data_IF_688200031723
#
_entry.id   IF_688200031723
#
_cell.length_a   1.000
_cell.length_b   1.000
_cell.length_c   1.000
_cell.angle_alpha   90.00
_cell.angle_beta   90.00
_cell.angle_gamma   90.00
#
_symmetry.space_group_name_H-M   'P 1'
#
loop_
_entity.id
_entity.type
_entity.pdbx_description
1 polymer ?
#
# COMPACT_ATOMS: atom_id res chain seq x y z
N UNK A 1 -19.11 -8.50 57.37
CA UNK A 1 -20.03 -7.66 57.42
C UNK A 1 -20.77 -6.78 56.64
N UNK A 2 -21.82 -6.74 56.16
CA UNK A 2 -22.22 -7.35 54.92
C UNK A 2 -22.72 -6.51 53.98
N UNK A 3 -22.64 -6.83 52.73
CA UNK A 3 -23.29 -7.67 51.76
C UNK A 3 -24.52 -6.91 50.64
N UNK A 4 -24.46 -7.13 49.61
CA UNK A 4 -25.43 -7.41 48.87
C UNK A 4 -26.17 -5.89 48.41
N UNK A 5 -26.86 -5.97 46.61
CA UNK A 5 -28.07 -6.67 46.46
C UNK A 5 -28.04 -6.19 44.88
N UNK A 6 -28.02 -6.60 43.91
CA UNK A 6 -28.89 -7.26 43.06
C UNK A 6 -29.41 -6.27 41.78
N UNK A 7 -30.14 -6.52 40.52
CA UNK A 7 -30.65 -7.55 39.90
C UNK A 7 -30.68 -7.53 38.61
N UNK A 8 -30.63 -8.93 37.92
CA UNK A 8 -30.93 -8.61 36.43
C UNK A 8 -32.00 -8.54 36.20
N UNK A 9 -32.86 -8.46 35.24
CA UNK A 9 -34.35 -8.77 35.00
C UNK A 9 -34.51 -8.85 33.16
N UNK A 10 -35.41 -9.94 32.91
CA UNK A 10 -35.25 -10.54 31.69
C UNK A 10 -36.46 -9.60 30.98
N UNK A 11 -36.31 -9.43 29.57
CA UNK A 11 -37.43 -9.86 27.86
C UNK A 11 -38.96 -9.45 28.65
N UNK A 12 -39.24 -8.58 28.27
CA UNK A 12 -40.95 -8.98 27.28
C UNK A 12 -40.84 -7.95 25.72
N UNK A 13 -41.27 -9.61 24.77
CA UNK A 13 -41.65 -9.02 23.83
C UNK A 13 -42.94 -9.12 23.47
N UNK A 14 -43.76 -8.01 22.93
CA UNK A 14 -45.12 -8.04 21.98
C UNK A 14 -45.23 -7.03 21.20
N UNK A 15 -45.29 -6.59 19.82
CA UNK A 15 -46.27 -5.95 18.90
C UNK A 15 -45.84 -6.06 17.84
N UNK A 16 -47.13 -6.77 17.22
CA UNK A 16 -46.87 -7.56 15.95
C UNK A 16 -48.49 -6.58 14.95
N UNK A 17 -48.51 -6.85 13.96
CA UNK A 17 -49.35 -6.28 12.92
C UNK A 17 -49.28 -5.14 12.24
N UNK A 18 -49.51 -4.28 10.88
CA UNK A 18 -49.54 -4.58 9.62
C UNK A 18 -49.63 -4.69 8.70
N UNK A 19 -49.23 -4.71 7.35
CA UNK A 19 -48.98 -4.53 6.02
C UNK A 19 -49.91 -3.62 5.54
N UNK A 20 -49.55 -2.87 4.75
CA UNK A 20 -50.56 -2.49 3.46
C UNK A 20 -49.48 -2.37 1.81
N UNK A 21 -50.01 -2.75 0.82
CA UNK A 21 -49.43 -2.89 -0.59
C UNK A 21 -49.95 -1.58 -1.26
N UNK A 22 -49.65 -0.82 -2.34
CA UNK A 22 -50.29 -0.45 -3.46
C UNK A 22 -49.21 -0.28 -4.22
N UNK A 23 -49.36 -1.16 -5.55
CA UNK A 23 -48.92 -1.05 -6.79
C UNK A 23 -49.93 -0.34 -7.37
N UNK A 24 -49.19 0.44 -8.45
CA UNK A 24 -49.93 1.52 -9.41
C UNK A 24 -49.51 0.97 -10.49
N UNK A 25 -50.16 -0.06 -11.64
CA UNK A 25 -50.14 0.21 -13.28
C UNK A 25 -51.15 1.16 -13.60
N UNK A 26 -50.06 1.47 -14.94
CA UNK A 26 -50.70 2.20 -16.10
C UNK A 26 -50.56 2.52 -17.30
N UNK A 27 -52.03 1.91 -18.05
CA UNK A 27 -51.26 1.81 -19.74
C UNK A 27 -51.47 3.26 -20.66
N UNK A 28 -51.73 2.90 -21.58
CA UNK A 28 -51.93 3.97 -22.74
C UNK A 28 -50.55 4.56 -23.40
N UNK A 29 -50.61 4.95 -24.83
CA UNK A 29 -51.08 3.99 -26.06
C UNK A 29 -50.47 4.28 -27.04
N UNK A 30 -49.61 3.78 -28.49
CA UNK A 30 -49.42 4.14 -29.27
C UNK A 30 -50.73 4.88 -30.36
N UNK A 31 -50.68 5.65 -31.09
CA UNK A 31 -50.58 5.00 -32.52
C UNK A 31 -49.51 5.81 -33.92
N UNK A 32 -49.23 5.16 -34.48
CA UNK A 32 -48.49 5.48 -36.00
C UNK A 32 -48.70 7.11 -37.04
N UNK A 33 -48.19 7.14 -37.83
CA UNK A 33 -46.81 7.64 -38.26
C UNK A 33 -46.35 9.05 -39.13
N UNK A 34 -45.51 9.35 -39.44
CA UNK A 34 -44.62 10.45 -40.24
C UNK A 34 -43.79 10.36 -41.22
N UNK A 35 -44.27 9.39 -42.14
CA UNK A 35 -43.15 9.71 -43.30
C UNK A 35 -42.62 11.09 -43.41
N UNK A 36 -41.54 11.13 -43.40
CA UNK A 36 -40.42 12.40 -43.74
C UNK A 36 -39.76 11.58 -44.74
N UNK A 37 -39.77 12.10 -46.15
CA UNK A 37 -38.67 11.63 -47.21
C UNK A 37 -37.06 12.50 -47.06
N UNK A 38 -36.50 11.55 -46.59
CA UNK A 38 -34.85 12.29 -46.58
C UNK A 38 -34.28 11.67 -47.79
N UNK A 39 -33.95 13.28 -48.35
CA UNK A 39 -32.79 12.92 -49.73
C UNK A 39 -31.67 12.40 -49.23
N UNK A 40 -31.49 11.24 -50.25
CA UNK A 40 -29.99 10.66 -50.48
C UNK A 40 -29.02 11.65 -50.54
N UNK A 41 -28.28 12.06 -49.79
CA UNK A 41 -26.84 12.57 -49.97
C UNK A 41 -26.33 11.46 -50.47
N UNK A 42 -25.21 11.39 -52.08
CA UNK A 42 -24.19 9.81 -51.71
C UNK A 42 -22.86 10.53 -50.94
N UNK A 43 -23.20 9.80 -50.01
CA UNK A 43 -22.01 9.61 -48.58
C UNK A 43 -21.19 9.09 -49.09
N UNK A 44 -19.83 9.53 -49.40
CA UNK A 44 -18.72 8.63 -49.88
C UNK A 44 -18.43 7.97 -48.90
N UNK A 45 -18.33 6.95 -49.89
CA UNK A 45 -17.78 5.27 -49.07
C UNK A 45 -16.54 5.94 -48.67
N UNK A 46 -15.89 6.79 -47.61
CA UNK A 46 -14.87 6.15 -46.76
C UNK A 46 -15.05 5.10 -46.62
N UNK A 47 -13.85 4.06 -47.17
CA UNK A 47 -13.76 2.65 -46.44
C UNK A 47 -13.68 2.92 -44.74
N UNK A 48 -14.34 2.64 -44.10
CA UNK A 48 -14.80 2.32 -42.46
C UNK A 48 -13.79 1.11 -42.65
N UNK A 49 -12.24 0.90 -42.20
CA UNK A 49 -11.50 0.30 -41.69
C UNK A 49 -11.72 -0.13 -40.39
N UNK A 50 -12.57 -0.77 -39.78
CA UNK A 50 -12.81 -1.24 -38.56
C UNK A 50 -11.51 -1.39 -37.50
N UNK A 51 -11.39 -0.29 -36.93
CA UNK A 51 -10.78 -0.12 -35.55
C UNK A 51 -11.19 -1.10 -34.76
N UNK A 52 -11.05 -2.05 -34.57
CA UNK A 52 -11.51 -2.71 -33.35
C UNK A 52 -10.77 -2.47 -32.29
N UNK A 53 -11.22 -1.29 -31.32
CA UNK A 53 -10.02 -0.93 -29.97
C UNK A 53 -10.53 -2.40 -29.11
N UNK A 54 -9.55 -3.49 -29.18
CA UNK A 54 -9.58 -4.36 -28.45
C UNK A 54 -9.53 -3.85 -27.44
N UNK A 55 -9.83 -4.08 -26.17
CA UNK A 55 -9.56 -3.79 -25.04
C UNK A 55 -8.10 -4.68 -24.39
N UNK A 56 -7.68 -3.67 -24.62
CA UNK A 56 -5.71 -3.63 -23.82
C UNK A 56 -5.96 -4.59 -22.18
N UNK A 57 -6.81 -5.34 -22.42
CA UNK A 57 -7.03 -6.55 -21.08
C UNK A 57 -6.40 -7.36 -21.65
N UNK A 58 -5.03 -7.80 -22.46
CA UNK A 58 -4.31 -8.37 -22.14
C UNK A 58 -3.11 -8.71 -21.37
N UNK A 59 -2.82 -7.20 -20.77
CA UNK A 59 -1.81 -6.84 -19.53
C UNK A 59 -1.57 -7.89 -18.23
N UNK A 60 -1.99 -8.69 -18.67
CA UNK A 60 -2.78 -9.43 -17.01
C UNK A 60 -2.55 -10.93 -17.34
N UNK A 61 -1.66 -11.21 -18.18
CA UNK A 61 -0.86 -12.80 -17.76
C UNK A 61 0.72 -12.21 -17.90
N UNK A 62 1.06 -13.14 -17.22
CA UNK A 62 2.51 -13.13 -16.69
C UNK A 62 3.47 -13.23 -18.01
N UNK A 63 3.34 -13.00 -19.14
CA UNK A 63 3.66 -13.02 -20.59
C UNK A 63 4.88 -12.70 -20.68
N UNK A 64 5.65 -11.73 -19.78
CA UNK A 64 6.93 -11.79 -19.96
C UNK A 64 7.64 -13.02 -19.61
N UNK A 65 8.43 -12.49 -20.29
CA UNK A 65 9.25 -14.30 -20.08
C UNK A 65 10.24 -13.49 -18.73
N UNK A 66 10.52 -14.26 -18.22
CA UNK A 66 11.63 -13.96 -16.73
C UNK A 66 10.24 -12.78 -15.84
N UNK A 67 9.54 -12.69 -15.66
CA UNK A 67 8.80 -12.54 -14.62
C UNK A 67 8.09 -13.42 -13.43
N UNK A 68 7.96 -13.06 -12.28
CA UNK A 68 7.21 -13.99 -11.72
C UNK A 68 5.86 -13.49 -11.47
N UNK A 69 4.86 -14.26 -11.62
CA UNK A 69 3.52 -13.89 -11.30
C UNK A 69 3.17 -13.05 -10.22
N UNK A 70 3.24 -14.38 -8.62
CA UNK A 70 3.30 -13.76 -7.44
C UNK A 70 4.43 -13.60 -7.10
N UNK A 71 5.02 -12.70 -6.42
CA UNK A 71 6.30 -12.94 -5.57
C UNK A 71 6.24 -10.99 -4.83
N UNK A 72 7.15 -11.42 -4.13
CA UNK A 72 7.15 -10.75 -2.63
C UNK A 72 7.48 -11.38 -1.60
N UNK A 73 8.95 -10.31 -0.74
CA UNK A 73 9.00 -10.18 0.42
C UNK A 73 10.06 -8.81 0.90
N UNK A 74 10.05 -8.55 1.89
CA UNK A 74 11.26 -7.80 2.71
C UNK A 74 13.12 -8.66 2.11
N UNK A 75 13.87 -8.09 1.97
CA UNK A 75 15.16 -8.89 1.15
C UNK A 75 16.04 -8.45 2.37
N UNK A 76 15.63 -7.64 3.10
CA UNK A 76 16.56 -6.91 4.10
C UNK A 76 16.75 -5.48 4.39
N UNK A 77 17.02 -5.81 5.21
CA UNK A 77 17.77 -4.47 6.11
C UNK A 77 19.36 -4.45 5.75
N UNK A 78 19.79 -3.88 4.49
CA UNK A 78 21.19 -3.83 4.58
C UNK A 78 21.83 -2.49 3.94
N UNK A 79 23.01 -2.36 5.03
CA UNK A 79 23.51 -1.22 4.45
C UNK A 79 23.78 -1.00 2.96
N UNK A 80 23.65 0.36 2.55
CA UNK A 80 24.14 1.04 1.88
C UNK A 80 25.44 0.75 0.99
N UNK A 81 26.53 0.36 1.70
CA UNK A 81 27.75 -0.79 1.11
C UNK A 81 27.55 -2.00 0.27
N UNK A 82 26.19 -2.64 1.19
CA UNK A 82 26.31 -3.83 1.36
C UNK A 82 25.48 -4.28 -0.55
N UNK A 83 24.57 -3.30 -1.03
CA UNK A 83 24.20 -4.22 -2.23
C UNK A 83 25.12 -3.86 -3.46
N UNK A 84 25.11 -5.24 -3.93
CA UNK A 84 26.32 -5.76 -5.23
C UNK A 84 25.12 -6.34 -6.21
N UNK A 85 25.56 -6.72 -7.32
CA UNK A 85 25.25 -7.67 -7.83
C UNK A 85 25.20 -9.17 -8.24
N UNK A 86 26.40 -9.51 -6.75
CA UNK A 86 25.57 -10.97 -6.41
C UNK A 86 24.25 -11.29 -5.44
N UNK A 87 24.43 -10.26 -4.73
CA UNK A 87 22.73 -10.04 -3.91
C UNK A 87 21.58 -10.16 -5.17
N UNK A 88 21.73 -9.49 -5.80
CA UNK A 88 20.78 -9.66 -6.86
C UNK A 88 20.23 -10.18 -7.78
N UNK A 89 21.33 -10.78 -8.08
CA UNK A 89 21.66 -11.94 -9.64
C UNK A 89 20.15 -12.81 -9.55
N UNK A 90 19.89 -13.46 -8.40
CA UNK A 90 18.59 -14.56 -8.26
C UNK A 90 17.80 -13.60 -8.81
N UNK A 91 17.43 -12.46 -8.58
CA UNK A 91 16.43 -11.51 -8.96
C UNK A 91 16.38 -10.48 -10.29
N UNK A 92 17.47 -10.94 -11.31
CA UNK A 92 17.96 -10.20 -12.42
C UNK A 92 18.11 -11.35 -13.57
N UNK A 93 17.45 -11.65 -14.32
CA UNK A 93 17.51 -12.59 -15.89
C UNK A 93 18.63 -12.30 -16.30
N UNK A 94 19.21 -10.89 -15.89
CA UNK A 94 20.67 -11.18 -16.68
C UNK A 94 21.60 -11.83 -16.14
N UNK A 95 21.45 -12.59 -14.88
CA UNK A 95 22.46 -13.10 -13.96
C UNK A 95 21.78 -14.73 -14.17
N UNK A 96 20.25 -15.24 -14.76
CA UNK A 96 20.07 -16.35 -14.74
C UNK A 96 18.60 -16.45 -13.49
N UNK A 97 18.55 -15.05 -13.17
CA UNK A 97 17.81 -14.88 -11.99
C UNK A 97 16.52 -15.07 -12.90
N UNK A 98 15.17 -14.46 -11.82
CA UNK A 98 13.70 -13.91 -12.39
C UNK A 98 13.43 -12.45 -11.97
N UNK A 99 12.79 -11.67 -12.85
CA UNK A 99 12.40 -10.94 -12.20
C UNK A 99 10.82 -11.12 -10.99
N UNK A 100 10.71 -10.16 -9.59
CA UNK A 100 9.66 -10.02 -9.38
C UNK A 100 8.95 -8.80 -9.71
N UNK A 101 7.64 -9.11 -9.52
CA UNK A 101 6.49 -8.43 -10.16
C UNK A 101 6.31 -6.82 -10.19
N UNK A 102 6.69 -6.30 -8.31
CA UNK A 102 6.85 -5.18 -8.07
C UNK A 102 8.39 -5.29 -7.05
N UNK A 103 8.73 -3.52 -7.22
CA UNK A 103 9.79 -3.97 -6.12
C UNK A 103 9.83 -2.87 -5.50
N UNK A 104 10.05 -2.32 -3.95
CA UNK A 104 9.71 -1.64 -3.15
C UNK A 104 11.07 -0.47 -2.57
N UNK A 105 11.31 0.94 -2.58
CA UNK A 105 12.63 1.15 -2.37
C UNK A 105 12.38 2.29 -1.64
N UNK A 106 12.79 2.62 -0.66
CA UNK A 106 12.84 3.78 -0.08
C UNK A 106 13.58 4.89 -0.87
N UNK A 107 12.94 6.14 -0.80
CA UNK A 107 13.68 7.10 -1.71
C UNK A 107 14.99 7.80 -0.83
N UNK A 108 15.49 7.71 0.57
CA UNK A 108 16.51 8.14 0.74
C UNK A 108 17.59 6.66 0.53
N UNK A 109 17.25 5.81 0.54
CA UNK A 109 18.77 4.44 0.02
C UNK A 109 18.92 4.51 -1.48
N UNK A 110 17.71 5.05 -2.73
CA UNK A 110 18.52 5.23 -4.06
C UNK A 110 19.08 6.25 -4.50
N UNK A 111 18.19 7.61 -4.02
CA UNK A 111 18.58 8.83 -4.07
C UNK A 111 18.56 9.73 -2.90
N UNK A 112 19.75 10.81 -3.32
CA UNK A 112 20.10 11.86 -2.80
C UNK A 112 19.39 13.06 -2.69
N UNK A 113 18.44 13.34 -2.21
CA UNK A 113 17.22 14.97 -2.14
C UNK A 113 18.31 15.92 -1.62
N UNK A 114 18.73 16.75 -2.81
CA UNK A 114 19.48 18.07 -2.98
C UNK A 114 18.08 19.20 -2.72
N UNK A 115 18.41 19.96 -1.73
CA UNK A 115 17.64 21.01 -0.88
C UNK A 115 18.40 22.43 -1.43
N UNK A 116 17.64 23.37 -1.92
CA UNK A 116 17.99 24.41 -1.62
C UNK A 116 18.42 25.25 -0.64
N UNK A 117 19.78 25.45 0.08
CA UNK A 117 20.28 26.07 1.17
C UNK A 117 19.45 27.35 1.54
N UNK A 118 18.91 27.30 2.53
CA UNK A 118 17.98 28.25 3.45
C UNK A 118 18.81 29.70 3.31
N UNK A 119 18.59 30.73 2.68
CA UNK A 119 18.45 32.13 2.59
C UNK A 119 17.10 32.81 3.38
N UNK A 120 17.64 32.30 5.10
CA UNK A 120 16.31 32.79 5.99
C UNK A 120 15.92 34.03 5.94
N UNK A 121 16.20 34.95 4.92
CA UNK A 121 15.37 36.37 4.79
C UNK A 121 14.30 35.93 3.76
N UNK A 122 13.98 35.00 2.94
CA UNK A 122 13.24 34.81 1.79
C UNK A 122 12.46 33.70 1.31
N UNK A 123 13.38 32.48 1.42
CA UNK A 123 12.95 31.11 1.07
C UNK A 123 13.09 29.92 2.18
N UNK A 124 11.72 29.33 2.00
CA UNK A 124 12.12 27.90 2.90
C UNK A 124 12.95 27.37 2.27
N UNK A 125 13.19 26.42 3.08
CA UNK A 125 13.67 24.94 2.28
C UNK A 125 12.89 23.85 1.18
N UNK A 126 13.65 24.08 0.04
CA UNK A 126 12.50 23.41 -1.06
C UNK A 126 13.75 22.23 -1.51
N UNK A 127 13.05 21.34 -1.75
CA UNK A 127 13.45 20.42 -2.86
C UNK A 127 13.95 21.51 -4.07
N UNK A 128 14.69 21.02 -4.30
CA UNK A 128 15.44 21.28 -5.97
C UNK A 128 16.20 20.42 -6.70
N UNK A 129 16.25 19.09 -6.65
CA UNK A 129 16.80 17.77 -7.63
C UNK A 129 16.59 16.79 -6.51
N UNK A 130 16.61 15.50 -7.31
CA UNK A 130 16.81 14.26 -6.78
C UNK A 130 18.46 13.83 -7.54
N UNK A 131 19.29 13.48 -7.02
CA UNK A 131 20.79 12.59 -7.29
C UNK A 131 20.84 11.39 -7.21
N UNK A 132 21.48 10.37 -7.70
CA UNK A 132 21.79 8.92 -7.72
C UNK A 132 22.67 8.79 -6.08
N UNK A 133 21.93 8.28 -5.48
CA UNK A 133 22.82 7.79 -4.26
C UNK A 133 23.54 6.54 -3.98
N UNK A 134 22.74 5.34 -4.97
CA UNK A 134 23.09 4.18 -4.72
C UNK A 134 22.86 3.51 -6.32
N UNK A 135 24.08 3.90 -6.85
CA UNK A 135 24.11 3.56 -8.67
C UNK A 135 23.72 1.83 -8.72
N UNK A 136 24.55 0.85 -7.84
CA UNK A 136 23.55 -0.16 -8.30
C UNK A 136 22.41 -0.57 -7.90
N UNK A 137 21.72 -0.15 -6.97
CA UNK A 137 20.31 -0.31 -6.65
C UNK A 137 19.23 0.37 -7.99
N UNK A 138 20.03 1.80 -7.71
CA UNK A 138 19.14 2.55 -8.76
C UNK A 138 19.26 1.75 -11.03
N UNK A 139 20.30 1.06 -10.86
CA UNK A 139 21.07 0.73 -12.58
C UNK A 139 19.87 -0.52 -11.92
N UNK A 140 19.17 -1.31 -11.18
CA UNK A 140 18.78 -2.67 -11.05
C UNK A 140 17.16 -2.06 -11.24
N UNK A 141 16.67 -1.37 -10.45
CA UNK A 141 15.09 -1.02 -10.39
C UNK A 141 15.26 -0.25 -11.95
N UNK A 142 15.91 0.89 -12.41
CA UNK A 142 15.67 0.73 -13.77
C UNK A 142 15.70 -0.02 -14.89
N UNK A 143 16.68 -1.26 -14.76
CA UNK A 143 16.54 -2.56 -16.00
C UNK A 143 15.07 -3.17 -15.25
N UNK A 144 14.63 -3.25 -14.24
CA UNK A 144 13.41 -3.71 -13.99
C UNK A 144 12.45 -3.23 -14.30
N UNK A 145 12.26 -1.79 -14.19
CA UNK A 145 11.11 -1.06 -14.50
C UNK A 145 11.19 -1.01 -16.31
N UNK A 146 12.41 -1.18 -16.78
CA UNK A 146 12.08 -1.47 -18.20
C UNK A 146 11.82 -2.66 -18.64
N UNK A 147 12.14 -3.73 -18.08
CA UNK A 147 11.09 -4.71 -18.46
C UNK A 147 9.82 -5.12 -17.58
N UNK A 148 9.00 -3.78 -17.07
CA UNK A 148 7.76 -4.13 -16.61
C UNK A 148 7.36 -4.66 -15.44
N UNK A 149 8.57 -4.52 -14.27
CA UNK A 149 8.08 -4.54 -13.08
C UNK A 149 7.79 -3.13 -12.83
N UNK A 150 6.91 -3.27 -11.90
CA UNK A 150 6.73 -2.52 -11.36
C UNK A 150 7.28 -2.12 -9.87
N UNK A 151 8.12 -0.56 -9.97
CA UNK A 151 8.88 -0.09 -9.36
C UNK A 151 8.32 1.31 -8.10
N UNK A 152 7.72 0.85 -6.95
CA UNK A 152 7.82 1.62 -6.12
C UNK A 152 8.32 2.42 -5.23
N UNK A 153 7.97 3.52 -4.94
CA UNK A 153 9.21 4.47 -4.65
C UNK A 153 8.39 4.80 -3.25
N UNK A 154 8.95 4.36 -1.87
CA UNK A 154 8.40 4.98 -0.42
C UNK A 154 9.31 6.14 -0.47
N UNK A 155 8.66 7.44 -0.34
CA UNK A 155 9.02 8.27 0.30
C UNK A 155 9.49 8.21 2.07
N UNK A 156 10.95 8.31 2.60
CA UNK A 156 11.74 7.97 3.82
C UNK A 156 12.55 8.91 4.17
N UNK A 157 12.44 9.38 5.50
CA UNK A 157 11.77 8.80 6.51
C UNK A 157 10.34 9.13 6.42
N UNK A 158 9.05 8.45 7.46
CA UNK A 158 7.48 8.89 6.94
C UNK A 158 7.65 10.34 7.50
N UNK A 159 6.85 11.11 6.59
CA UNK A 159 7.10 12.41 6.84
C UNK A 159 5.74 12.89 7.04
N UNK A 160 5.41 13.63 8.10
CA UNK A 160 4.19 14.45 8.28
C UNK A 160 4.24 16.11 8.90
N UNK A 161 3.26 16.83 8.97
CA UNK A 161 3.76 18.50 9.12
C UNK A 161 2.78 18.48 10.34
N UNK A 162 3.53 18.47 11.69
CA UNK A 162 2.37 18.24 12.82
C UNK A 162 2.96 19.63 13.48
N UNK A 163 1.91 19.98 14.58
CA UNK A 163 1.79 21.27 15.30
C UNK A 163 2.73 21.52 16.23
N UNK A 164 3.16 20.48 17.17
CA UNK A 164 4.00 20.54 17.75
C UNK A 164 5.53 20.27 17.17
N UNK A 165 5.69 20.61 16.14
CA UNK A 165 7.01 20.45 15.62
C UNK A 165 8.57 20.91 16.72
N UNK A 166 8.14 21.73 17.12
CA UNK A 166 9.10 22.07 18.43
C UNK A 166 9.77 20.80 19.52
N UNK A 167 8.38 20.06 19.66
CA UNK A 167 8.52 18.97 21.05
C UNK A 167 7.07 17.99 20.87
N UNK A 168 7.74 16.96 20.12
CA UNK A 168 6.42 15.89 19.62
C UNK A 168 6.03 15.46 20.86
N UNK A 169 6.89 15.50 22.53
CA UNK A 169 6.12 15.08 23.24
C UNK A 169 5.21 16.10 23.94
N UNK A 170 4.65 16.60 23.24
CA UNK A 170 3.47 18.47 23.58
C UNK A 170 2.39 17.55 23.57
N UNK A 171 1.20 17.80 24.37
CA UNK A 171 -0.51 16.59 24.05
C UNK A 171 -0.85 17.91 23.06
N UNK A 172 -0.44 18.62 22.38
CA UNK A 172 -1.01 19.31 21.24
C UNK A 172 -0.54 18.60 19.37
N UNK A 173 -0.28 17.31 19.39
CA UNK A 173 -0.14 16.44 18.25
C UNK A 173 -0.95 16.38 17.43
N UNK A 174 -0.83 17.24 16.57
CA UNK A 174 -2.12 17.34 15.27
C UNK A 174 -1.08 17.96 13.96
N UNK A 175 -1.63 16.74 13.24
CA UNK A 175 -1.11 17.36 11.62
C UNK A 175 -2.16 18.67 10.77
N UNK A 176 -1.26 18.92 9.83
CA UNK A 176 -1.48 19.88 9.17
C UNK A 176 -1.28 19.98 7.99
N UNK A 177 -2.32 20.11 7.57
CA UNK A 177 -2.46 20.65 5.84
C UNK A 177 -2.09 21.89 5.08
N UNK A 178 -1.31 22.38 6.46
CA UNK A 178 -1.23 23.82 5.89
C UNK A 178 -0.21 24.20 5.30
N UNK A 179 0.30 25.99 5.36
CA UNK A 179 2.23 26.02 5.36
C UNK A 179 2.86 24.74 6.37
N UNK A 180 4.15 24.62 6.00
CA UNK A 180 5.12 23.94 7.22
C UNK A 180 5.03 24.77 8.51
N UNK A 181 4.73 23.69 9.39
CA UNK A 181 4.67 24.45 10.94
C UNK A 181 6.00 24.56 11.31
N UNK A 182 6.72 25.98 11.78
CA UNK A 182 8.22 25.95 12.73
C UNK A 182 8.56 26.62 11.55
N UNK A 183 9.24 27.82 12.01
CA UNK A 183 10.25 28.64 10.94
C UNK A 183 11.54 28.59 10.86
N UNK A 184 12.18 27.48 11.14
CA UNK A 184 13.67 26.83 11.14
C UNK A 184 14.34 26.03 10.71
N UNK A 185 13.34 24.55 10.35
CA UNK A 185 14.17 23.22 10.10
C UNK A 185 14.00 22.57 8.85
N UNK A 186 13.22 23.64 8.18
CA UNK A 186 12.94 23.14 6.70
C UNK A 186 13.85 22.28 6.10
N UNK A 187 14.91 22.36 6.37
CA UNK A 187 16.12 21.09 5.89
C UNK A 187 16.44 19.97 6.60
N UNK A 188 15.70 19.55 7.62
CA UNK A 188 15.53 18.34 7.92
C UNK A 188 14.57 17.63 8.04
N UNK A 189 14.57 16.93 6.73
CA UNK A 189 13.57 16.13 6.16
C UNK A 189 13.47 14.77 7.06
N UNK A 190 14.00 14.46 8.05
CA UNK A 190 13.68 13.96 9.47
C UNK A 190 12.33 13.94 10.28
N UNK A 191 12.34 15.10 10.15
CA UNK A 191 11.60 15.67 11.45
C UNK A 191 9.93 15.84 10.56
N UNK A 192 9.57 17.04 9.87
CA UNK A 192 8.75 17.61 8.89
C UNK A 192 8.49 17.84 7.85
N UNK A 193 7.25 17.57 6.98
CA UNK A 193 7.49 17.97 5.59
C UNK A 193 5.56 18.35 5.38
N UNK A 194 5.87 19.56 4.30
CA UNK A 194 4.72 19.98 4.40
C UNK A 194 4.36 19.25 3.08
N UNK A 195 2.89 19.06 2.27
CA UNK A 195 2.46 18.33 1.54
C UNK A 195 3.10 18.74 -0.35
N UNK A 196 3.30 19.92 0.07
CA UNK A 196 4.49 20.81 -1.32
C UNK A 196 5.73 19.71 -1.00
N UNK A 197 6.01 20.42 0.07
CA UNK A 197 7.77 19.15 0.09
C UNK A 197 7.65 18.10 0.00
N UNK A 198 6.67 17.13 0.42
CA UNK A 198 6.31 16.02 -0.39
C UNK A 198 6.44 15.70 -1.79
N UNK A 199 5.35 16.46 -2.56
CA UNK A 199 5.06 16.39 -3.71
C UNK A 199 6.86 16.97 -4.84
N UNK A 200 7.28 17.54 -4.42
CA UNK A 200 8.10 18.36 -4.93
C UNK A 200 9.56 17.47 -4.63
N UNK A 201 9.47 16.25 -3.50
CA UNK A 201 10.18 15.49 -3.67
C UNK A 201 10.15 14.37 -5.02
N UNK A 202 8.82 13.82 -4.62
CA UNK A 202 8.32 12.96 -5.41
C UNK A 202 8.37 13.44 -7.17
N UNK A 203 8.37 14.71 -7.51
CA UNK A 203 8.64 15.16 -8.81
C UNK A 203 10.16 15.49 -9.23
N UNK A 204 10.53 15.32 -7.86
CA UNK A 204 12.63 15.70 -8.55
C UNK A 204 12.78 14.38 -8.79
N UNK A 205 12.79 13.00 -7.89
CA UNK A 205 12.99 11.41 -8.19
C UNK A 205 12.15 11.11 -9.26
N UNK A 206 11.07 11.39 -9.69
CA UNK A 206 10.37 10.93 -11.03
C UNK A 206 10.99 11.76 -12.40
N UNK A 207 11.35 12.90 -12.37
CA UNK A 207 12.10 14.07 -13.13
C UNK A 207 13.94 13.11 -13.49
N UNK A 208 14.21 12.57 -12.11
CA UNK A 208 15.55 12.36 -12.35
C UNK A 208 15.38 10.60 -12.92
N UNK A 209 14.19 9.45 -12.78
CA UNK A 209 14.03 8.55 -13.60
C UNK A 209 13.75 8.60 -15.19
N UNK A 210 13.31 9.63 -15.29
CA UNK A 210 12.66 9.61 -16.63
C UNK A 210 13.70 10.41 -17.29
N UNK A 211 14.89 11.34 -17.05
CA UNK A 211 15.66 11.53 -17.63
C UNK A 211 17.41 10.15 -17.75
N UNK A 212 16.93 9.38 -17.25
CA UNK A 212 17.41 8.11 -17.27
C UNK A 212 16.30 6.67 -18.20
N UNK A 213 15.64 7.19 -18.54
CA UNK A 213 14.78 6.32 -19.79
C UNK A 213 13.71 5.34 -19.07
N UNK A 214 12.86 5.77 -17.53
CA UNK A 214 12.23 4.56 -17.54
C UNK A 214 11.18 5.82 -15.95
N UNK A 215 10.32 4.91 -15.39
CA UNK A 215 9.22 5.56 -15.04
C UNK A 215 9.20 4.80 -13.84
N UNK A 216 9.22 5.31 -12.37
CA UNK A 216 7.91 4.41 -11.34
C UNK A 216 7.06 4.12 -11.68
N UNK A 217 6.47 2.75 -11.20
CA UNK A 217 5.05 3.11 -10.95
C UNK A 217 4.19 4.09 -9.94
N UNK A 218 4.70 4.36 -8.94
CA UNK A 218 4.27 5.17 -7.94
C UNK A 218 4.75 5.61 -6.74
N UNK A 219 4.51 6.63 -5.86
CA UNK A 219 4.72 6.75 -4.43
C UNK A 219 3.94 6.51 -3.34
N UNK A 220 4.66 6.02 -2.57
CA UNK A 220 4.10 5.89 -1.31
C UNK A 220 4.80 6.86 -0.36
N UNK A 221 3.48 7.58 0.15
CA UNK A 221 3.59 9.06 0.66
C UNK A 221 4.18 8.98 2.44
N UNK A 222 4.58 7.99 2.82
CA UNK A 222 4.81 7.27 4.56
C UNK A 222 4.67 5.87 4.21
N UNK A 223 5.56 5.21 5.04
CA UNK A 223 5.42 3.62 6.02
C UNK A 223 4.54 4.15 7.00
N UNK A 224 3.19 3.39 7.10
CA UNK A 224 2.51 2.68 8.25
C UNK A 224 2.26 4.05 9.63
N UNK A 225 1.55 5.24 8.53
CA UNK A 225 1.51 6.33 9.43
C UNK A 225 0.74 6.31 11.35
N UNK A 226 0.00 5.64 10.94
CA UNK A 226 -1.03 5.10 12.15
C UNK A 226 0.03 4.97 13.32
N UNK A 227 1.01 4.09 12.87
CA UNK A 227 2.06 3.57 13.93
C UNK A 227 2.97 4.97 13.96
N UNK A 228 3.69 4.86 12.92
CA UNK A 228 4.93 6.05 12.90
C UNK A 228 4.64 7.32 13.55
N UNK A 229 3.87 7.88 13.46
CA UNK A 229 2.96 8.91 13.91
C UNK A 229 2.30 8.71 15.82
N UNK A 230 1.50 7.90 15.81
CA UNK A 230 0.77 8.60 16.68
C UNK A 230 0.58 6.87 17.53
N UNK A 231 1.75 6.10 17.78
CA UNK A 231 1.83 5.14 18.87
C UNK A 231 2.46 5.67 20.25
N UNK A 232 2.66 7.21 20.11
CA UNK A 232 3.57 7.50 21.24
C UNK A 232 2.94 7.96 22.76
N UNK A 233 3.28 7.15 24.04
CA UNK A 233 2.86 7.53 24.64
C UNK A 233 2.88 9.11 25.70
N UNK A 234 1.78 9.43 25.46
CA UNK A 234 1.87 11.43 26.32
C UNK A 234 1.30 12.29 25.17
N UNK A 235 0.51 11.99 24.31
CA UNK A 235 0.19 12.75 23.15
C UNK A 235 -1.38 12.76 23.03
N UNK A 236 -1.96 14.12 23.27
CA UNK A 236 -3.58 14.07 23.09
C UNK A 236 -4.14 13.24 21.87
N UNK A 237 -3.59 13.35 20.94
CA UNK A 237 -3.81 12.55 19.77
C UNK A 237 -3.14 10.90 19.60
N UNK A 238 -4.24 9.95 19.45
CA UNK A 238 -3.83 8.88 19.24
C UNK A 238 -3.78 7.99 18.17
N UNK A 239 -3.60 7.07 18.06
CA UNK A 239 -4.56 5.91 16.75
C UNK A 239 -5.09 5.48 17.14
N UNK A 240 -5.65 5.11 18.25
CA UNK A 240 -7.44 5.29 18.85
C UNK A 240 -8.26 6.45 18.72
N UNK A 241 -7.78 7.79 18.49
CA UNK A 241 -8.79 8.44 17.84
C UNK A 241 -9.02 8.81 16.75
N UNK A 242 -10.12 9.06 16.32
CA UNK A 242 -11.11 9.80 14.98
C UNK A 242 -10.43 10.53 14.62
N UNK A 243 -9.74 11.64 15.13
CA UNK A 243 -9.00 12.65 14.75
C UNK A 243 -7.91 12.18 14.11
N UNK A 244 -7.12 11.58 14.30
CA UNK A 244 -5.71 11.31 13.78
C UNK A 244 -6.29 10.82 12.33
N UNK A 245 -7.03 9.62 12.06
CA UNK A 245 -7.53 9.32 10.87
C UNK A 245 -7.83 10.47 10.27
N UNK A 246 -8.29 11.13 10.28
CA UNK A 246 -9.31 12.22 9.48
C UNK A 246 -8.45 13.41 9.28
N UNK A 247 -7.39 13.65 10.02
CA UNK A 247 -6.25 14.49 9.58
C UNK A 247 -5.06 13.54 8.70
N UNK A 248 -4.72 12.72 9.08
CA UNK A 248 -4.18 12.01 8.12
C UNK A 248 -5.27 11.66 6.56
N UNK A 249 -6.67 11.13 6.50
CA UNK A 249 -7.20 12.01 5.14
C UNK A 249 -7.10 12.84 4.75
N UNK A 250 -6.88 14.09 5.34
CA UNK A 250 -6.79 15.43 4.86
C UNK A 250 -5.60 15.79 4.43
N UNK A 251 -4.31 15.42 5.10
CA UNK A 251 -3.32 15.76 4.62
C UNK A 251 -2.98 14.91 3.01
N UNK A 252 -2.92 13.40 3.28
CA UNK A 252 -2.44 12.78 2.13
C UNK A 252 -3.63 13.31 0.71
N UNK A 253 -4.83 13.06 1.10
CA UNK A 253 -5.60 13.48 -0.04
C UNK A 253 -5.02 15.58 -0.48
N UNK A 254 -4.26 16.15 0.21
CA UNK A 254 -3.51 17.01 -0.25
C UNK A 254 -2.37 17.39 -0.73
N UNK A 255 -1.65 16.04 -0.35
CA UNK A 255 -0.43 16.01 -1.29
C UNK A 255 -1.02 15.34 -2.73
N UNK A 256 -1.58 14.51 -2.59
CA UNK A 256 -2.39 14.18 -4.01
C UNK A 256 -2.90 15.09 -4.62
N UNK A 257 -3.69 16.35 -4.31
CA UNK A 257 -4.04 17.35 -5.20
C UNK A 257 -2.83 18.23 -5.72
N UNK A 258 -1.88 18.23 -4.31
CA UNK A 258 -0.43 19.38 -5.11
C UNK A 258 0.18 18.80 -6.14
N UNK A 259 0.38 17.27 -5.97
CA UNK A 259 1.03 16.71 -7.09
C UNK A 259 0.32 16.83 -8.18
N UNK A 260 -0.84 16.09 -8.23
CA UNK A 260 -1.69 16.41 -9.61
C UNK A 260 -1.98 17.96 -10.48
N UNK A 261 -1.99 18.81 -9.08
CA UNK A 261 -1.93 20.07 -9.38
C UNK A 261 -0.87 20.98 -10.20
N UNK A 262 0.56 20.55 -9.92
CA UNK A 262 1.64 21.14 -9.89
C UNK A 262 2.54 19.96 -11.54
N UNK A 263 2.34 18.96 -11.16
CA UNK A 263 3.15 18.03 -11.52
C UNK A 263 2.53 16.92 -12.88
N UNK A 264 2.81 16.70 -13.56
CA UNK A 264 2.57 15.31 -14.95
C UNK A 264 3.49 13.94 -14.55
N UNK A 265 2.69 12.88 -14.85
CA UNK A 265 3.55 11.65 -14.89
C UNK A 265 3.58 11.19 -13.24
N UNK A 266 3.26 11.88 -12.33
CA UNK A 266 3.38 11.61 -11.13
C UNK A 266 2.37 10.63 -10.58
N UNK A 267 2.51 9.47 -10.00
CA UNK A 267 1.16 8.84 -9.51
C UNK A 267 1.56 8.43 -7.46
N UNK A 268 0.49 9.03 -7.39
CA UNK A 268 0.50 8.99 -5.79
C UNK A 268 -0.41 7.99 -5.08
N UNK A 269 -0.04 6.78 -4.79
CA UNK A 269 -0.33 5.94 -4.07
C UNK A 269 -0.92 6.21 -2.54
N UNK A 270 -1.71 5.06 -2.15
CA UNK A 270 -1.81 5.23 -0.85
C UNK A 270 -0.99 5.08 0.45
N UNK A 271 -0.69 5.27 1.30
CA UNK A 271 0.33 4.85 2.40
C UNK A 271 0.11 3.74 3.04
N UNK A 272 0.00 2.67 3.29
CA UNK A 272 0.01 1.61 3.91
C UNK A 272 -0.11 1.64 5.28
N UNK A 273 -1.10 1.05 6.22
CA UNK A 273 -1.07 1.04 7.46
C UNK A 273 -0.24 0.12 7.81
N UNK A 274 -0.11 0.41 9.37
CA UNK A 274 0.63 -0.93 10.13
C UNK A 274 -0.60 -1.63 10.17
N UNK A 275 -0.14 -2.96 10.12
CA UNK A 275 -1.23 -4.49 10.37
C UNK A 275 -1.74 -4.29 11.74
N UNK A 276 -2.78 -4.02 12.23
CA UNK A 276 -3.64 -4.54 13.30
C UNK A 276 -3.47 -3.17 14.27
N UNK A 277 -2.90 -1.98 13.92
CA UNK A 277 -2.74 -0.88 14.40
C UNK A 277 -4.20 0.17 14.34
N UNK A 278 -5.34 -0.92 14.43
CA UNK A 278 -6.61 -0.05 14.51
C UNK A 278 -6.97 0.21 12.99
N UNK A 279 -6.32 0.25 12.12
CA UNK A 279 -6.68 0.32 10.34
C UNK A 279 -7.68 -0.58 9.81
N UNK A 280 -7.62 -1.86 9.90
CA UNK A 280 -8.97 -2.79 10.16
C UNK A 280 -9.92 -2.51 10.83
N UNK A 281 -11.02 -3.53 10.58
CA UNK A 281 -12.10 -3.53 11.48
C UNK A 281 -12.05 -4.91 12.43
N UNK A 282 -11.02 -5.63 12.47
CA UNK A 282 -10.67 -7.16 13.23
C UNK A 282 -9.04 -6.84 13.60
N UNK A 283 -8.94 -8.33 14.84
CA UNK A 283 -7.75 -8.08 14.97
C UNK A 283 -7.44 -9.44 14.11
N UNK A 284 -6.42 -9.70 13.56
CA UNK A 284 -6.15 -10.83 12.54
C UNK A 284 -5.33 -11.91 13.29
N UNK A 285 -4.70 -11.60 15.07
CA UNK A 285 -4.50 -12.73 15.67
C UNK A 285 -5.47 -13.18 16.76
N UNK A 286 -6.52 -12.43 16.67
CA UNK A 286 -7.64 -13.31 18.01
C UNK A 286 -9.12 -12.92 17.23
N UNK A 287 -9.35 -11.98 16.21
CA UNK A 287 -10.76 -12.60 15.39
C UNK A 287 -11.84 -11.47 16.10
N UNK A 288 -11.05 -10.73 17.37
CA UNK A 288 -11.68 -9.73 18.01
C UNK A 288 -11.54 -8.54 16.82
N UNK A 289 -13.16 -8.65 17.16
CA UNK A 289 -13.25 -6.75 16.57
C UNK A 289 -12.55 -5.75 17.09
N UNK A 290 -12.34 -5.09 15.86
CA UNK A 290 -11.43 -3.57 16.38
C UNK A 290 -11.95 -2.07 15.80
N UNK A 291 -12.06 -1.31 16.78
CA UNK A 291 -12.27 0.01 16.32
C UNK A 291 -11.63 1.31 16.71
N UNK A 292 -12.12 2.77 16.79
CA UNK A 292 -11.65 3.54 17.42
C UNK A 292 -12.21 3.80 18.47
N UNK A 293 -11.80 4.83 19.24
CA UNK A 293 -12.28 4.77 21.05
C UNK A 293 -13.04 5.77 20.83
N UNK A 294 -13.84 6.16 20.30
CA UNK A 294 -14.77 7.16 20.24
C UNK A 294 -16.14 6.56 18.65
N UNK A 295 -15.80 5.43 18.17
CA UNK A 295 -16.41 4.72 17.24
C UNK A 295 -15.79 3.74 17.26
N UNK A 296 -15.87 2.47 18.44
CA UNK A 296 -15.42 1.41 17.99
C UNK A 296 -16.20 0.38 16.79
N UNK A 297 -16.76 0.79 16.47
CA UNK A 297 -17.72 0.00 15.23
C UNK A 297 -16.84 0.22 13.72
N UNK A 298 -16.19 1.24 13.84
CA UNK A 298 -15.56 1.69 12.74
C UNK A 298 -14.19 1.28 12.83
N UNK A 299 -13.43 0.80 11.95
CA UNK A 299 -11.96 1.05 11.92
C UNK A 299 -11.31 1.90 11.41
N UNK A 300 -9.69 2.75 11.45
CA UNK A 300 -9.27 3.58 10.49
C UNK A 300 -9.39 3.95 9.23
N UNK A 301 -9.43 2.93 7.95
CA UNK A 301 -10.02 2.62 6.71
C UNK A 301 -11.30 3.32 6.55
N UNK A 302 -12.24 3.56 7.55
CA UNK A 302 -13.73 4.13 7.22
C UNK A 302 -13.50 5.42 7.55
N UNK A 303 -12.16 6.08 8.02
CA UNK A 303 -11.87 7.59 8.25
C UNK A 303 -11.62 8.19 7.39
N UNK A 304 -10.94 7.51 6.03
CA UNK A 304 -10.10 7.49 5.43
C UNK A 304 -10.33 7.83 4.06
N UNK A 305 -11.76 7.97 3.84
CA UNK A 305 -12.04 7.81 2.46
C UNK A 305 -11.82 8.63 1.66
N UNK A 306 -11.58 9.97 1.71
CA UNK A 306 -10.80 10.77 0.64
C UNK A 306 -9.47 10.46 -0.23
N UNK A 307 -8.56 9.53 0.84
CA UNK A 307 -7.14 9.22 0.16
C UNK A 307 -7.63 8.01 -0.19
N UNK A 308 -8.21 7.20 0.34
CA UNK A 308 -8.43 5.77 -0.47
C UNK A 308 -9.46 5.67 -1.48
N UNK A 309 -10.41 6.46 -1.31
CA UNK A 309 -11.72 6.27 -1.69
C UNK A 309 -11.25 7.13 -3.54
N UNK A 310 -11.00 8.03 -3.17
CA UNK A 310 -10.84 9.43 -4.56
C UNK A 310 -9.61 9.89 -4.68
N UNK A 311 -8.33 10.08 -3.99
CA UNK A 311 -7.29 11.19 -3.78
C UNK A 311 -6.64 10.16 -4.07
N UNK A 312 -5.99 8.74 -4.40
CA UNK A 312 -4.96 8.34 -4.83
C UNK A 312 -5.29 8.01 -6.37
N UNK A 313 -3.97 6.99 -6.71
CA UNK A 313 -3.69 6.55 -8.39
C UNK A 313 -3.40 4.70 -8.16
N UNK A 314 -3.46 4.36 -6.96
CA UNK A 314 -3.75 3.25 -6.71
C UNK A 314 -3.48 2.83 -4.96
N UNK A 315 -4.05 1.56 -4.40
CA UNK A 315 -3.71 1.33 -2.82
C UNK A 315 -2.81 0.13 -2.90
N UNK A 316 -1.79 0.74 -1.97
CA UNK A 316 -1.01 -0.04 -0.57
C UNK A 316 -1.48 -0.19 0.67
N UNK A 317 -0.77 -1.62 0.62
CA UNK A 317 -1.22 -2.18 2.37
C UNK A 317 0.08 -3.00 2.77
N UNK A 318 0.24 -3.02 3.74
CA UNK A 318 0.87 -4.32 4.60
C UNK A 318 0.43 -5.23 4.40
N UNK A 319 1.50 -6.70 4.95
CA UNK A 319 0.69 -7.79 5.48
C UNK A 319 0.91 -8.80 6.48
N UNK A 320 1.36 -8.87 7.41
CA UNK A 320 1.69 -10.04 8.13
C UNK A 320 1.07 -11.37 8.74
N UNK A 321 1.72 -12.52 8.31
CA UNK A 321 0.93 -13.72 8.99
C UNK A 321 1.61 -14.54 9.23
N UNK A 322 1.19 -15.52 10.15
CA UNK A 322 1.89 -16.68 10.91
C UNK A 322 1.29 -17.76 10.29
N UNK A 323 2.64 -19.02 10.41
CA UNK A 323 2.03 -20.66 9.61
C UNK A 323 0.64 -20.81 10.01
N UNK A 324 0.09 -21.49 9.06
CA UNK A 324 -1.04 -22.03 9.45
C UNK A 324 -1.95 -20.92 8.75
N UNK A 325 -1.84 -19.38 8.70
CA UNK A 325 -2.94 -18.67 8.49
C UNK A 325 -3.40 -18.12 6.87
N UNK A 326 -1.99 -18.72 6.30
CA UNK A 326 -2.05 -18.52 5.02
C UNK A 326 -3.49 -18.38 3.58
N UNK A 327 -4.79 -19.07 4.46
CA UNK A 327 -5.66 -19.56 3.60
C UNK A 327 -6.55 -17.92 3.70
N UNK A 328 -7.03 -17.46 2.37
CA UNK A 328 -7.68 -16.49 1.73
C UNK A 328 -8.91 -16.76 2.64
N UNK A 329 -9.07 -16.44 3.73
CA UNK A 329 -10.54 -16.71 4.61
C UNK A 329 -10.88 -15.48 5.66
N UNK A 330 -11.84 -15.89 6.07
CA UNK A 330 -11.70 -14.68 7.92
C UNK A 330 -11.27 -16.08 8.63
N UNK A 331 -10.48 -15.62 9.35
CA UNK A 331 -10.66 -15.62 10.77
C UNK A 331 -9.54 -17.02 11.19
N UNK A 332 -10.29 -17.87 12.42
CA UNK A 332 -10.22 -19.20 12.73
C UNK A 332 -9.62 -19.91 11.30
N UNK A 333 -10.16 -19.96 10.58
CA UNK A 333 -10.23 -21.29 9.24
C UNK A 333 -8.72 -20.27 8.18
N UNK A 334 -8.00 -19.77 8.97
CA UNK A 334 -6.95 -18.63 7.59
C UNK A 334 -7.23 -17.92 7.34
N UNK A 335 -6.74 -16.63 7.34
CA UNK A 335 -7.37 -15.43 7.08
C UNK A 335 -6.54 -14.13 7.97
N UNK A 336 -5.02 -14.57 7.68
CA UNK A 336 -4.25 -12.82 8.23
C UNK A 336 -4.16 -12.21 6.92
N UNK A 337 -5.41 -11.94 6.01
CA UNK A 337 -5.43 -10.90 5.03
C UNK A 337 -5.88 -9.61 5.51
N UNK A 338 -5.14 -8.38 5.53
CA UNK A 338 -5.64 -7.25 5.64
C UNK A 338 -6.98 -6.70 4.63
N UNK A 339 -6.47 -6.88 3.44
CA UNK A 339 -7.51 -6.77 2.53
C UNK A 339 -9.19 -7.29 2.46
N UNK A 340 -9.29 -8.56 3.16
CA UNK A 340 -10.40 -8.98 3.85
C UNK A 340 -11.16 -8.07 4.18
N UNK A 341 -10.64 -7.15 5.45
CA UNK A 341 -11.08 -6.54 6.44
C UNK A 341 -10.85 -4.94 6.41
N UNK A 342 -10.54 -4.86 5.43
CA UNK A 342 -11.63 -3.70 4.44
C UNK A 342 -12.35 -3.20 4.65
N UNK A 343 -13.27 -2.22 4.47
CA UNK A 343 -14.32 -1.52 4.54
C UNK A 343 -14.54 -1.87 2.90
N UNK A 344 -16.90 -1.94 3.12
CA UNK A 344 -17.08 -2.88 1.87
C UNK A 344 -16.28 -2.10 0.54
N UNK A 345 -16.73 -0.54 0.21
CA UNK A 345 -16.50 0.21 -0.28
C UNK A 345 -15.04 -0.31 -1.39
N UNK A 346 -14.02 -0.17 -0.23
CA UNK A 346 -12.49 -0.23 -0.40
C UNK A 346 -12.40 -1.39 -0.89
N UNK A 347 -12.92 -2.65 -0.43
CA UNK A 347 -12.60 -3.80 -1.25
C UNK A 347 -13.29 -4.08 -2.38
N UNK A 348 -14.55 -2.86 -2.70
CA UNK A 348 -15.33 -3.34 -4.06
C UNK A 348 -14.69 -2.37 -4.89
N UNK A 349 -13.83 -1.23 -4.54
CA UNK A 349 -13.27 -0.43 -5.94
C UNK A 349 -11.87 -1.45 -5.75
N UNK A 350 -11.04 -2.47 -5.24
CA UNK A 350 -9.83 -3.52 -5.29
C UNK A 350 -10.55 -4.34 -6.41
N UNK A 351 -11.92 -5.11 -5.99
CA UNK A 351 -12.60 -5.82 -6.87
C UNK A 351 -12.73 -5.55 -7.71
N UNK A 352 -13.31 -4.16 -7.92
CA UNK A 352 -13.81 -3.78 -9.87
C UNK A 352 -12.74 -3.37 -10.45
N UNK A 353 -11.12 -3.48 -10.04
CA UNK A 353 -9.95 -2.95 -10.35
C UNK A 353 -10.56 -1.53 -10.61
N UNK A 354 -10.97 -0.72 -9.93
CA UNK A 354 -10.99 0.89 -9.73
C UNK A 354 -9.60 1.32 -10.21
N UNK A 355 -8.83 1.24 -9.34
CA UNK A 355 -7.29 1.43 -8.80
C UNK A 355 -6.70 0.14 -8.71
N UNK A 356 -5.07 -0.07 -9.20
CA UNK A 356 -4.22 -0.83 -9.23
C UNK A 356 -3.99 -1.28 -7.40
N UNK A 357 -3.88 -2.04 -7.00
CA UNK A 357 -3.71 -2.89 -5.61
C UNK A 357 -2.44 -3.55 -5.94
N UNK A 358 -2.07 -3.03 -4.65
CA UNK A 358 0.19 -3.55 -4.25
C UNK A 358 -0.18 -3.88 -2.91
N UNK A 359 0.60 -5.11 -2.27
CA UNK A 359 1.42 -5.15 -1.07
C UNK A 359 2.22 -4.88 -1.21
N UNK A 360 2.70 -3.75 -0.56
CA UNK A 360 3.72 -2.85 -0.66
C UNK A 360 4.84 -3.90 0.58
N UNK A 361 4.46 -4.30 0.92
CA UNK A 361 5.38 -5.45 2.33
C UNK A 361 4.73 -6.52 2.77
N UNK A 362 5.48 -7.79 2.79
CA UNK A 362 4.55 -8.88 3.02
C UNK A 362 5.78 -9.69 3.63
N UNK A 363 5.36 -10.15 4.67
CA UNK A 363 6.58 -11.42 5.50
C UNK A 363 5.47 -12.54 6.64
N UNK A 364 6.00 -13.70 6.78
CA UNK A 364 5.65 -14.35 7.84
C UNK A 364 6.06 -13.07 9.39
N UNK A 365 5.25 -13.04 10.21
CA UNK A 365 5.15 -11.98 11.20
C UNK A 365 6.07 -12.62 11.87
N UNK A 366 7.62 -11.66 12.00
CA UNK A 366 8.46 -11.66 13.40
C UNK A 366 7.55 -12.69 15.26
N UNK A 367 8.33 -13.12 15.87
CA UNK A 367 8.48 -13.03 16.87
C UNK A 367 8.18 -11.92 17.64
N UNK A 368 8.94 -11.16 17.86
CA UNK A 368 8.71 -9.27 18.22
C UNK A 368 7.15 -8.96 18.22
N UNK A 369 6.71 -8.98 16.86
CA UNK A 369 5.33 -8.59 16.17
C UNK A 369 3.92 -9.04 17.49
N UNK A 370 4.82 -9.98 17.95
CA UNK A 370 3.58 -10.52 19.14
C UNK A 370 2.25 -11.74 18.24
N UNK A 371 2.27 -11.87 17.33
CA UNK A 371 1.39 -12.51 16.61
C UNK A 371 1.29 -13.84 17.02
N UNK A 372 2.00 -14.71 18.04
CA UNK A 372 2.84 -16.42 18.04
C UNK A 372 2.84 -17.15 17.25
N UNK A 373 3.81 -16.60 15.83
CA UNK A 373 3.90 -17.33 14.87
C UNK A 373 4.58 -19.13 15.22
N UNK A 374 4.48 -19.75 15.03
CA UNK A 374 4.88 -21.19 15.28
C UNK A 374 6.30 -21.18 15.19
N UNK A 375 6.60 -20.62 13.82
CA UNK A 375 7.75 -20.98 12.82
C UNK A 375 8.63 -19.37 14.27
N UNK A 376 9.77 -19.67 15.23
CA UNK A 376 10.46 -18.66 15.77
C UNK A 376 11.77 -18.36 15.46
N UNK A 377 11.98 -19.21 14.46
CA UNK A 377 13.35 -19.17 13.05
C UNK A 377 13.04 -19.57 12.10
N UNK A 378 13.36 -18.82 11.14
CA UNK A 378 12.98 -19.05 9.53
C UNK A 378 14.06 -20.11 9.23
N UNK A 379 15.15 -19.81 9.78
CA UNK A 379 16.59 -20.83 8.95
C UNK A 379 16.63 -21.99 10.19
N UNK A 380 15.61 -22.39 11.01
CA UNK A 380 15.74 -23.26 11.57
C UNK A 380 14.78 -24.54 10.92
N UNK A 381 13.48 -23.78 10.43
CA UNK A 381 12.33 -24.59 10.03
C UNK A 381 12.38 -24.22 7.86
N UNK A 382 13.20 -23.38 7.08
CA UNK A 382 13.46 -23.34 5.84
C UNK A 382 12.14 -24.22 5.17
N UNK A 383 12.03 -25.25 4.84
CA UNK A 383 10.99 -25.57 4.13
C UNK A 383 9.79 -25.00 4.37
N UNK A 384 9.03 -25.27 5.75
CA UNK A 384 7.97 -25.13 6.53
C UNK A 384 7.97 -22.77 6.08
N UNK A 385 9.03 -22.28 6.43
CA UNK A 385 8.98 -20.94 6.03
C UNK A 385 8.45 -20.91 4.84
N UNK A 386 9.21 -21.26 3.69
CA UNK A 386 9.20 -21.63 2.75
C UNK A 386 8.06 -22.28 1.57
N UNK A 387 7.06 -23.23 2.73
CA UNK A 387 5.81 -23.32 1.94
C UNK A 387 4.96 -22.28 2.51
N UNK A 388 5.02 -21.85 3.27
CA UNK A 388 3.88 -20.45 3.89
C UNK A 388 3.91 -20.07 3.23
N UNK A 389 4.89 -19.09 3.09
CA UNK A 389 5.58 -18.12 1.53
C UNK A 389 4.43 -18.57 0.26
N UNK A 390 5.18 -19.79 -0.13
CA UNK A 390 4.05 -19.65 -1.01
C UNK A 390 2.66 -20.00 -1.37
N UNK A 391 2.14 -20.49 -0.02
CA UNK A 391 0.97 -20.71 0.24
C UNK A 391 0.13 -19.01 0.44
N UNK A 392 0.06 -18.33 1.41
CA UNK A 392 0.01 -16.95 1.66
C UNK A 392 0.15 -16.61 -0.03
N UNK A 393 1.14 -16.23 -0.75
CA UNK A 393 0.97 -15.39 -2.12
C UNK A 393 0.00 -15.94 -3.28
N UNK A 394 0.47 -18.15 -3.06
CA UNK A 394 -0.60 -18.08 -4.17
C UNK A 394 -1.73 -17.83 -3.70
N UNK A 395 -2.47 -18.10 -2.34
CA UNK A 395 -3.98 -17.19 -1.64
C UNK A 395 -3.90 -16.56 -2.12
N UNK A 396 -3.11 -15.15 -1.98
CA UNK A 396 -3.39 -14.05 -2.55
C UNK A 396 -3.83 -13.79 -3.65
N UNK A 397 -3.28 -14.31 -4.83
CA UNK A 397 -2.83 -14.49 -6.29
C UNK A 397 -4.24 -15.03 -6.64
N UNK A 398 -4.60 -16.47 -6.40
CA UNK A 398 -5.79 -17.36 -6.63
C UNK A 398 -7.34 -16.62 -6.05
N UNK A 399 -7.37 -16.63 -4.53
CA UNK A 399 -8.26 -15.81 -4.24
C UNK A 399 -8.88 -14.35 -4.85
N UNK A 400 -7.82 -13.23 -4.50
CA UNK A 400 -7.74 -12.02 -4.99
C UNK A 400 -8.10 -12.24 -6.46
N UNK A 401 -7.69 -12.66 -7.02
CA UNK A 401 -8.30 -12.71 -8.89
C UNK A 401 -9.27 -13.46 -8.76
N UNK A 402 -9.44 -14.92 -8.41
CA UNK A 402 -10.72 -15.43 -8.58
C UNK A 402 -12.02 -14.96 -8.22
N UNK A 403 -11.98 -14.51 -6.99
CA UNK A 403 -13.19 -14.28 -6.29
C UNK A 403 -13.30 -12.40 -6.65
N UNK A 404 -11.94 -11.74 -6.49
CA UNK A 404 -12.47 -10.08 -6.73
C UNK A 404 -11.74 -9.34 -7.80
N UNK A 405 -11.37 -10.38 -9.19
CA UNK A 405 -11.17 -9.62 -10.28
C UNK A 405 -10.18 -8.97 -10.04
N UNK A 406 -9.32 -8.61 -8.99
CA UNK A 406 -8.24 -7.96 -9.08
C UNK A 406 -6.87 -8.09 -9.95
N UNK A 407 -6.72 -7.30 -10.85
CA UNK A 407 -5.20 -7.66 -11.07
C UNK A 407 -4.33 -8.11 -9.88
N UNK A 408 -3.34 -9.65 -9.97
CA UNK A 408 -3.11 -9.94 -8.32
C UNK A 408 -2.91 -9.17 -8.17
N UNK A 409 -2.76 -8.65 -6.61
CA UNK A 409 -2.45 -7.99 -5.41
C UNK A 409 -0.46 -8.09 -5.99
N UNK A 410 -0.19 -7.21 -6.17
CA UNK A 410 1.00 -6.71 -6.37
C UNK A 410 2.32 -7.06 -5.44
N UNK A 411 3.15 -7.81 -4.79
CA UNK A 411 4.05 -8.16 -3.20
C UNK A 411 5.22 -7.89 -4.02
N UNK A 412 5.69 -6.61 -3.21
CA UNK A 412 6.55 -5.51 -3.77
C UNK A 412 7.55 -6.59 -2.35
N UNK A 413 9.07 -6.04 -3.21
CA UNK A 413 10.44 -6.35 -2.75
C UNK A 413 10.76 -5.08 -2.18
N UNK A 414 11.05 -5.28 -0.76
CA UNK A 414 11.26 -3.67 0.18
C UNK A 414 13.08 -4.03 -0.19
N UNK A 415 14.21 -3.47 -0.99
CA UNK A 415 15.11 -3.11 -0.38
C UNK A 415 14.91 -1.78 0.51
N UNK A 416 15.65 -1.99 1.55
CA UNK A 416 16.04 -1.10 2.68
C UNK A 416 17.25 -0.91 3.70
N UNK A 417 17.80 0.03 4.21
CA UNK A 417 18.87 0.33 5.42
C UNK A 417 18.16 0.21 6.77
N UNK A 418 17.63 -0.39 7.07
CA UNK A 418 17.42 0.31 8.56
C UNK A 418 17.66 -1.29 9.23
N UNK A 419 18.91 -0.81 9.53
CA UNK A 419 19.74 -1.97 10.19
C UNK A 419 19.75 -2.03 11.66
N UNK A 420 19.85 -2.86 12.13
CA UNK A 420 20.23 -3.18 13.70
C UNK A 420 19.21 -3.83 14.76
N UNK A 421 18.51 -4.17 14.49
CA UNK A 421 17.54 -4.62 15.50
C UNK A 421 17.10 -6.39 14.72
N UNK A 422 17.26 -7.34 15.93
CA UNK A 422 16.28 -8.73 15.75
C UNK A 422 15.20 -9.23 15.17
N UNK A 423 14.53 -8.09 15.09
CA UNK A 423 13.09 -7.82 13.83
C UNK A 423 13.52 -7.75 12.55
N UNK A 424 14.08 -6.65 12.22
CA UNK A 424 15.22 -6.35 10.94
C UNK A 424 15.86 -7.82 10.43
N UNK A 425 16.29 -8.49 11.61
CA UNK A 425 17.44 -9.66 10.64
C UNK A 425 16.17 -10.75 10.36
N UNK A 426 15.37 -10.58 10.89
CA UNK A 426 14.22 -11.97 11.09
C UNK A 426 13.83 -11.40 9.09
N UNK A 427 13.33 -10.37 8.89
CA UNK A 427 12.96 -10.20 7.48
C UNK A 427 14.21 -10.49 6.26
N UNK A 428 15.30 -10.70 6.55
CA UNK A 428 16.84 -10.83 5.56
C UNK A 428 16.39 -11.91 4.91
N UNK A 429 16.20 -11.59 3.29
CA UNK A 429 16.26 -13.07 2.81
C UNK A 429 17.81 -13.36 2.82
N UNK A 430 18.85 -12.53 2.89
CA UNK A 430 20.44 -13.02 2.64
C UNK A 430 20.67 -12.72 4.26
N UNK A 431 22.06 -13.51 4.61
CA UNK A 431 22.91 -13.00 5.70
C UNK A 431 24.16 -12.63 5.34
N UNK A 432 24.28 -12.21 6.30
CA UNK A 432 25.49 -10.91 6.41
C UNK A 432 26.64 -11.17 5.54
N UNK A 433 27.22 -12.28 5.13
CA UNK A 433 28.19 -12.54 4.11
C UNK A 433 27.87 -12.91 2.66
N UNK A 434 26.73 -12.38 2.59
CA UNK A 434 25.86 -12.44 1.08
C UNK A 434 25.27 -13.43 0.69
N UNK A 435 25.51 -14.84 1.68
CA UNK A 435 24.87 -16.13 1.47
C UNK A 435 22.75 -15.98 1.91
N UNK A 436 22.73 -16.61 0.57
CA UNK A 436 21.23 -16.76 0.36
C UNK A 436 20.56 -17.73 2.04
N UNK A 437 19.50 -17.13 2.50
CA UNK A 437 19.12 -17.79 3.61
C UNK A 437 18.17 -18.84 3.30
N UNK A 438 18.56 -20.06 3.53
CA UNK A 438 17.97 -21.59 3.43
C UNK A 438 16.26 -21.82 3.11
N UNK A 439 15.47 -20.69 3.03
CA UNK A 439 13.98 -20.97 2.73
C UNK A 439 13.81 -19.99 1.66
N UNK A 440 14.71 -18.86 1.38
CA UNK A 440 14.69 -18.12 0.37
C UNK A 440 14.65 -18.77 -1.07
N UNK A 441 16.04 -19.13 -1.40
CA UNK A 441 15.97 -20.46 -2.87
C UNK A 441 14.70 -21.12 -2.99
N UNK A 442 14.10 -21.85 -1.94
CA UNK A 442 13.30 -22.78 -2.39
C UNK A 442 12.29 -21.94 -2.71
N UNK A 443 11.80 -20.77 -1.65
CA UNK A 443 10.37 -19.92 -2.16
C UNK A 443 10.56 -19.80 -3.16
N UNK A 444 11.87 -19.09 -3.55
CA UNK A 444 11.94 -18.18 -4.90
C UNK A 444 12.34 -18.76 -6.03
N UNK A 445 12.87 -19.72 -6.38
CA UNK A 445 13.50 -20.34 -7.42
C UNK A 445 12.23 -21.43 -7.75
N UNK A 446 11.11 -22.11 -7.04
CA UNK A 446 10.43 -23.08 -7.13
C UNK A 446 9.08 -22.47 -8.09
N UNK A 447 9.40 -23.02 -9.30
CA UNK A 447 8.33 -22.24 -10.38
C UNK A 447 6.68 -22.62 -9.39
N UNK A 448 6.22 -21.86 -10.12
CA UNK A 448 4.54 -21.96 -10.00
C UNK A 448 3.70 -22.67 -10.25
N UNK A 449 4.16 -24.59 -10.32
CA UNK A 449 3.54 -25.79 -10.20
C UNK A 449 3.21 -25.94 -8.60
N UNK A 450 2.31 -25.56 -8.19
CA UNK A 450 1.67 -26.08 -7.27
C UNK A 450 0.51 -26.95 -7.65
N UNK A 451 -0.49 -27.76 -7.11
CA UNK A 451 -1.32 -28.77 -7.96
C UNK A 451 -2.96 -27.85 -8.01
#
# INVERSE_FOLDING_TARGET
>A
MPSKNSTSTWRIFLGCWIMVSALVVGPWVMPHPASSTVYAQPMLQSTLTPQAYLPLVMNNYCSGVGIKCWSGIHLGNRSNSDWNDAILQTLDPVADGTWPKAIVVLSNQVYKIQRYPVDHATMPCRVDKAEILMPVVFDYVKRAAQHGVRVVIRIYPSPGNFYDWDDPAQPDHHLSTGVPVGPEDYCRPDLYRSKADLADEMDAIHRLNDSYGFTEFGFEPANEPNVEWYEGSGTSVTRGSIIAWQEMDAYFAAVYDWAHTHYSGINVLTPPMGQGALAESMNLNGCAPMGLDEDPTKSGYDYMQVTYGTKNDGVNWHNYWIEGKEIYNFCENGGQHVSIYFPEWLRDAIRNGQKPATISEADLASPGQGMGNPITDKDAAPEQTADSMRHFFASEWRFGMSRYGVHAVTISWLLTDNSGTTEHDWHKAYLEDNAERAWFEPWYTESESWP
#
